data_IF_816673568592
#
_entry.id   IF_816673568592
#
_cell.length_a   1.000
_cell.length_b   1.000
_cell.length_c   1.000
_cell.angle_alpha   90.00
_cell.angle_beta   90.00
_cell.angle_gamma   90.00
#
_symmetry.space_group_name_H-M   'P 1'
#
loop_
_entity.id
_entity.type
_entity.pdbx_description
1 polymer ?
#
# COMPACT_ATOMS: atom_id res chain seq x y z
N UNK A 1 45.40 9.55 10.02
CA UNK A 1 44.13 10.15 8.66
C UNK A 1 43.23 9.46 8.95
N UNK A 2 42.31 10.58 9.29
CA UNK A 2 40.89 10.05 8.79
C UNK A 2 40.69 9.94 6.93
N UNK A 3 40.81 8.62 6.91
CA UNK A 3 39.76 8.17 5.33
C UNK A 3 38.24 8.95 5.42
N UNK A 4 37.78 9.83 4.94
CA UNK A 4 36.85 10.40 4.91
C UNK A 4 35.90 9.09 3.89
N UNK A 5 34.89 8.51 4.93
CA UNK A 5 34.29 6.93 3.96
C UNK A 5 33.24 8.25 4.02
N UNK A 6 33.05 8.59 2.02
CA UNK A 6 32.00 8.96 1.45
C UNK A 6 31.17 7.62 1.04
N UNK A 7 29.61 7.56 1.31
CA UNK A 7 28.53 7.09 1.97
C UNK A 7 28.13 7.24 0.52
N UNK A 8 27.78 6.48 -1.08
CA UNK A 8 27.22 6.83 -2.15
C UNK A 8 25.69 7.01 -1.03
N UNK A 9 24.78 8.40 -2.12
CA UNK A 9 23.34 8.71 -1.26
C UNK A 9 22.56 8.74 -2.91
N UNK A 10 21.55 8.17 -3.60
CA UNK A 10 21.23 7.54 -4.74
C UNK A 10 20.69 6.50 -5.35
N UNK A 11 20.41 6.40 -6.66
CA UNK A 11 19.90 5.00 -6.94
C UNK A 11 21.00 3.69 -7.53
N UNK A 12 21.29 3.16 -7.04
CA UNK A 12 22.09 2.19 -7.09
C UNK A 12 21.64 0.39 -7.23
N UNK A 13 22.01 -0.37 -8.44
CA UNK A 13 21.77 -1.75 -8.72
C UNK A 13 22.44 -2.38 -7.68
N UNK A 14 22.19 -3.15 -6.53
CA UNK A 14 22.64 -4.32 -5.35
C UNK A 14 23.13 -5.71 -6.36
N UNK A 15 23.74 -5.77 -6.59
CA UNK A 15 24.46 -6.96 -7.16
C UNK A 15 24.99 -8.20 -5.92
N UNK A 16 24.08 -8.25 -5.48
CA UNK A 16 24.12 -9.34 -4.57
C UNK A 16 24.70 -11.07 -4.83
N UNK A 17 25.06 -11.47 -4.53
CA UNK A 17 25.46 -12.95 -5.23
C UNK A 17 24.56 -13.47 -5.06
N UNK A 18 23.76 -13.72 -3.73
CA UNK A 18 22.77 -14.51 -3.04
C UNK A 18 21.60 -14.12 -3.90
N UNK A 19 20.98 -13.15 -4.61
CA UNK A 19 19.97 -13.06 -5.24
C UNK A 19 20.15 -12.65 -6.84
N UNK A 20 19.30 -14.28 -7.39
CA UNK A 20 19.41 -14.23 -9.05
C UNK A 20 18.63 -13.40 -9.43
N UNK A 21 18.51 -12.43 -9.00
CA UNK A 21 18.06 -10.84 -9.21
C UNK A 21 18.35 -9.74 -9.16
N UNK A 22 18.54 -8.86 -10.34
CA UNK A 22 19.41 -7.51 -9.46
C UNK A 22 18.22 -6.17 -9.13
N UNK A 23 18.62 -6.23 -7.47
CA UNK A 23 17.62 -5.30 -7.46
C UNK A 23 18.17 -3.85 -7.31
N UNK A 24 17.23 -2.60 -7.29
CA UNK A 24 17.54 -2.05 -7.48
C UNK A 24 17.22 -0.77 -6.25
N UNK A 25 18.73 0.05 -5.37
CA UNK A 25 18.52 0.64 -3.79
C UNK A 25 18.25 1.53 -3.90
N UNK A 26 17.99 2.30 -3.27
CA UNK A 26 17.56 3.90 -3.43
C UNK A 26 18.01 4.53 -1.79
N UNK A 27 19.13 4.87 -1.44
CA UNK A 27 20.36 5.22 -0.30
C UNK A 27 19.42 6.46 -0.14
N UNK A 28 18.77 7.10 0.85
CA UNK A 28 18.63 8.49 1.17
C UNK A 28 19.07 9.00 2.47
N UNK A 29 18.96 10.10 2.90
CA UNK A 29 19.18 10.43 4.57
C UNK A 29 18.41 10.40 5.25
N UNK A 30 18.35 9.92 6.44
CA UNK A 30 16.97 9.38 7.36
C UNK A 30 15.72 10.36 7.03
N UNK A 31 16.26 11.85 7.38
CA UNK A 31 15.02 12.70 7.60
C UNK A 31 13.94 12.64 6.05
N UNK A 32 14.93 12.59 4.92
CA UNK A 32 14.11 12.78 3.57
C UNK A 32 13.68 11.19 3.43
N UNK A 33 13.98 10.17 3.76
CA UNK A 33 13.50 8.92 3.77
C UNK A 33 12.37 8.90 4.42
N UNK A 34 12.15 9.20 5.86
CA UNK A 34 11.01 9.49 6.33
C UNK A 34 9.96 10.38 5.82
N UNK A 35 10.28 11.46 4.87
CA UNK A 35 9.47 11.76 4.11
C UNK A 35 9.00 10.99 2.93
N UNK A 36 9.98 10.73 2.07
CA UNK A 36 9.14 10.05 1.25
C UNK A 36 8.60 8.73 1.62
N UNK A 37 8.96 7.77 2.50
CA UNK A 37 7.75 6.99 2.91
C UNK A 37 6.61 7.17 3.92
N UNK A 38 6.23 8.68 4.11
CA UNK A 38 5.17 9.24 4.40
C UNK A 38 4.58 9.31 3.00
N UNK A 39 5.11 9.57 2.54
CA UNK A 39 4.94 10.42 1.17
C UNK A 39 3.70 9.32 -0.34
N UNK A 40 4.65 8.36 -0.09
CA UNK A 40 4.68 6.89 -0.10
C UNK A 40 2.90 6.29 0.59
N UNK A 41 2.90 6.24 1.46
CA UNK A 41 1.61 6.20 2.38
C UNK A 41 0.31 6.81 2.20
N UNK A 42 0.73 7.95 1.53
CA UNK A 42 -0.33 8.78 1.54
C UNK A 42 -0.78 8.30 0.25
N UNK A 43 0.19 8.51 -0.74
CA UNK A 43 -0.24 7.76 -2.41
C UNK A 43 -0.24 6.67 -2.81
N UNK A 44 -0.19 5.39 -1.57
CA UNK A 44 -1.38 4.53 -1.55
C UNK A 44 -2.56 4.65 -1.14
N UNK A 45 -2.69 5.15 -0.09
CA UNK A 45 -4.50 5.89 0.26
C UNK A 45 -4.80 6.65 -0.72
N UNK A 46 -4.55 7.21 -1.60
CA UNK A 46 -4.94 8.38 -2.90
C UNK A 46 -5.24 7.13 -3.54
N UNK A 47 -4.22 6.04 -3.79
CA UNK A 47 -4.79 5.08 -5.26
C UNK A 47 -5.67 4.44 -4.52
N UNK A 48 -6.02 4.11 -2.97
CA UNK A 48 -6.90 3.61 -2.72
C UNK A 48 -8.88 3.64 -2.92
N UNK A 49 -8.75 5.06 -2.53
CA UNK A 49 -9.74 5.72 -3.06
C UNK A 49 -10.38 6.19 -4.32
N UNK A 50 -9.25 5.98 -5.66
CA UNK A 50 -9.47 5.94 -6.84
C UNK A 50 -9.76 4.62 -7.22
N UNK A 51 -8.90 3.37 -6.88
CA UNK A 51 -9.29 1.90 -7.06
C UNK A 51 -11.13 1.93 -6.00
N UNK A 52 -11.42 2.39 -5.60
CA UNK A 52 -12.83 2.19 -5.07
C UNK A 52 -13.61 2.66 -6.14
N UNK A 53 -13.46 3.69 -6.80
CA UNK A 53 -14.42 4.17 -7.97
C UNK A 53 -14.55 3.11 -8.99
N UNK A 54 -13.41 2.32 -9.19
CA UNK A 54 -13.57 1.72 -10.12
C UNK A 54 -14.35 0.31 -9.74
N UNK A 55 -14.30 -0.10 -8.67
CA UNK A 55 -15.14 -0.76 -7.68
C UNK A 55 -16.56 -0.76 -7.59
N UNK A 56 -17.00 0.39 -7.36
CA UNK A 56 -18.56 1.21 -7.61
C UNK A 56 -18.93 1.10 -8.61
N UNK A 57 -17.92 1.08 -10.05
CA UNK A 57 -18.40 0.89 -11.21
C UNK A 57 -18.82 -0.01 -11.70
N UNK A 58 -17.98 -1.12 -10.85
CA UNK A 58 -17.95 -2.82 -11.53
C UNK A 58 -20.22 -2.97 -10.96
N UNK A 59 -20.02 -2.70 -9.34
CA UNK A 59 -21.05 -3.34 -8.66
C UNK A 59 -22.42 -2.16 -9.18
N UNK A 60 -22.25 -1.47 -9.58
CA UNK A 60 -22.96 -0.34 -10.57
C UNK A 60 -24.01 -1.33 -11.69
N UNK A 61 -22.53 -1.68 -12.62
CA UNK A 61 -22.87 -2.67 -14.02
C UNK A 61 -23.48 -4.04 -13.54
N UNK A 62 -23.22 -4.77 -12.32
CA UNK A 62 -23.78 -5.36 -11.91
C UNK A 62 -25.41 -5.50 -11.19
N UNK A 63 -25.48 -4.54 -10.61
CA UNK A 63 -27.08 -4.29 -10.23
C UNK A 63 -27.64 -3.78 -11.36
N UNK A 64 -27.33 -2.87 -12.22
CA UNK A 64 -28.29 -2.05 -13.83
C UNK A 64 -28.91 -3.21 -14.00
N UNK A 65 -28.16 -4.90 -14.02
CA UNK A 65 -29.04 -6.04 -14.85
C UNK A 65 -30.21 -6.55 -14.30
N UNK A 66 -30.14 -5.94 -12.83
CA UNK A 66 -31.12 -6.53 -11.99
C UNK A 66 -33.10 -5.91 -11.68
N UNK A 67 -33.63 -6.71 -11.75
CA UNK A 67 -35.04 -5.95 -12.14
C UNK A 67 -35.39 -4.73 -11.38
N UNK A 68 -35.79 -3.94 -11.41
CA UNK A 68 -36.06 -2.60 -11.05
C UNK A 68 -37.24 -2.20 -10.39
N UNK A 69 -37.41 -2.73 -9.04
CA UNK A 69 -37.33 -2.83 -7.47
C UNK A 69 -37.18 -1.28 -7.06
N UNK A 70 -38.11 -0.50 -6.33
CA UNK A 70 -37.36 0.21 -5.57
C UNK A 70 -36.50 0.60 -4.47
N UNK A 71 -36.40 -0.87 -4.25
CA UNK A 71 -35.16 -1.46 -3.27
C UNK A 71 -33.76 -0.62 -3.47
N UNK A 72 -33.64 -2.02 -5.01
CA UNK A 72 -32.30 -1.83 -6.10
C UNK A 72 -31.94 -0.34 -6.18
N UNK A 73 -32.92 0.45 -6.75
CA UNK A 73 -32.88 1.92 -7.09
C UNK A 73 -32.16 2.63 -6.25
N UNK A 74 -32.84 2.30 -4.85
CA UNK A 74 -31.92 3.02 -3.39
C UNK A 74 -30.42 2.76 -3.17
N UNK A 75 -30.67 1.66 -3.35
CA UNK A 75 -28.55 0.49 -3.56
C UNK A 75 -28.16 1.72 -4.16
N UNK A 76 -28.39 1.71 -5.60
CA UNK A 76 -27.48 2.10 -7.18
C UNK A 76 -27.73 3.52 -6.27
N UNK A 77 -28.60 4.52 -5.87
CA UNK A 77 -28.48 5.60 -5.42
C UNK A 77 -27.36 6.32 -4.21
N UNK A 78 -27.41 5.03 -3.37
CA UNK A 78 -26.80 4.77 -2.42
C UNK A 78 -24.74 4.50 -3.01
N UNK A 79 -24.79 4.10 -3.58
CA UNK A 79 -23.72 3.40 -4.36
C UNK A 79 -23.09 3.92 -4.68
N UNK A 80 -24.11 5.12 -5.83
CA UNK A 80 -23.39 6.36 -6.21
C UNK A 80 -22.62 7.65 -5.28
N UNK A 81 -23.75 7.76 -4.64
CA UNK A 81 -23.01 8.85 -3.16
C UNK A 81 -21.98 7.97 -2.59
N UNK A 82 -21.62 6.90 -2.16
CA UNK A 82 -20.71 6.50 -1.19
C UNK A 82 -19.80 7.34 -1.80
N UNK A 83 -18.60 7.79 -1.09
CA UNK A 83 -17.38 8.51 -1.27
C UNK A 83 -16.47 7.58 -0.84
N UNK A 84 -16.59 6.50 -0.13
CA UNK A 84 -15.56 5.80 0.53
C UNK A 84 -16.15 3.87 0.36
N UNK A 85 -14.92 3.37 0.59
CA UNK A 85 -15.81 1.74 0.77
C UNK A 85 -16.33 1.83 2.69
N UNK A 86 -15.94 2.50 3.31
CA UNK A 86 -16.52 2.86 4.72
C UNK A 86 -18.16 3.10 4.53
N UNK A 87 -18.16 4.02 3.53
CA UNK A 87 -19.56 4.56 4.09
C UNK A 87 -20.55 3.74 3.57
N UNK A 88 -19.70 3.14 2.35
CA UNK A 88 -21.12 1.71 1.37
C UNK A 88 -20.86 0.69 2.39
N UNK A 89 -20.05 0.50 3.04
CA UNK A 89 -20.92 -1.02 4.11
C UNK A 89 -21.79 -0.31 4.93
N UNK A 90 -21.68 1.17 5.75
CA UNK A 90 -22.19 1.51 6.78
C UNK A 90 -23.61 1.55 5.79
N UNK A 91 -24.13 2.26 4.62
CA UNK A 91 -24.91 2.14 4.45
C UNK A 91 -25.77 0.89 3.89
N UNK A 92 -24.93 0.20 2.98
CA UNK A 92 -25.17 -1.43 3.00
C UNK A 92 -26.13 -2.26 4.62
N UNK A 93 -25.36 -1.56 5.66
CA UNK A 93 -26.16 -2.32 6.93
C UNK A 93 -27.33 -1.57 7.16
N UNK A 94 -27.23 0.14 6.96
CA UNK A 94 -28.36 1.52 7.01
C UNK A 94 -29.63 0.96 6.51
N UNK A 95 -29.86 0.83 5.41
CA UNK A 95 -31.07 0.93 4.17
C UNK A 95 -31.68 -0.65 4.98
N UNK A 96 -30.95 -1.77 4.53
CA UNK A 96 -32.17 -3.24 4.92
C UNK A 96 -32.73 -2.61 6.75
N UNK A 97 -31.95 -2.17 7.70
CA UNK A 97 -32.44 -2.00 8.84
C UNK A 97 -34.02 -0.92 8.83
N UNK A 98 -33.63 0.00 7.70
CA UNK A 98 -35.44 0.58 7.78
C UNK A 98 -36.30 -0.19 7.39
N UNK A 99 -36.12 -1.44 6.22
CA UNK A 99 -36.73 -1.80 5.89
C UNK A 99 -37.78 -3.01 6.88
N UNK A 100 -36.94 -3.34 8.64
CA UNK A 100 -37.21 -4.07 9.12
C UNK A 100 -38.92 -3.66 9.97
N UNK A 101 -39.36 -3.04 9.59
CA UNK A 101 -40.89 -2.67 9.90
C UNK A 101 -41.57 -3.63 8.74
N UNK A 102 -41.20 -3.86 7.29
CA UNK A 102 -42.27 -4.47 6.55
C UNK A 102 -41.92 -6.09 6.21
N UNK A 103 -41.10 -7.07 7.38
CA UNK A 103 -40.98 -7.99 7.74
C UNK A 103 -39.59 -8.57 6.77
N UNK A 104 -39.51 -7.87 5.51
CA UNK A 104 -38.73 -8.16 4.44
C UNK A 104 -36.94 -8.02 4.90
N UNK A 105 -36.72 -7.79 5.89
CA UNK A 105 -35.65 -7.91 6.48
C UNK A 105 -34.09 -8.47 5.94
N UNK A 106 -34.34 -9.97 5.92
CA UNK A 106 -33.38 -10.56 5.59
C UNK A 106 -33.55 -11.32 3.82
N UNK A 107 -34.46 -10.67 3.06
CA UNK A 107 -34.35 -10.53 2.03
C UNK A 107 -33.62 -8.92 1.50
N UNK A 108 -33.83 -8.21 2.30
CA UNK A 108 -33.16 -6.86 2.07
C UNK A 108 -31.33 -7.21 2.38
N UNK A 109 -31.18 -7.38 3.66
CA UNK A 109 -29.97 -7.68 3.64
C UNK A 109 -29.30 -8.55 2.80
N UNK A 110 -30.00 -10.00 2.33
CA UNK A 110 -29.21 -10.77 1.28
C UNK A 110 -29.09 -10.36 0.03
N UNK A 111 -30.05 -9.51 -0.39
CA UNK A 111 -29.64 -8.06 -1.27
C UNK A 111 -28.50 -7.05 -1.37
N UNK A 112 -28.32 -6.70 0.06
CA UNK A 112 -27.29 -5.88 -0.23
C UNK A 112 -26.04 -6.69 0.35
N UNK A 113 -26.09 -7.71 1.06
CA UNK A 113 -24.65 -8.41 1.21
C UNK A 113 -23.21 -8.23 -0.11
N UNK A 114 -23.70 -8.36 -1.14
CA UNK A 114 -22.61 -8.43 -2.10
C UNK A 114 -21.95 -7.11 -1.90
N UNK A 115 -22.52 -6.34 -1.50
CA UNK A 115 -22.36 -4.83 -2.00
C UNK A 115 -21.33 -4.89 -0.47
N UNK A 116 -22.27 -5.07 0.45
CA UNK A 116 -20.91 -4.99 1.91
C UNK A 116 -19.98 -6.26 1.57
N UNK A 117 -20.14 -7.70 1.32
CA UNK A 117 -18.75 -8.00 1.47
C UNK A 117 -18.00 -7.80 0.50
N UNK A 118 -18.33 -6.81 -0.75
CA UNK A 118 -17.05 -6.51 -0.88
C UNK A 118 -16.36 -4.78 -0.91
N UNK A 119 -17.41 -4.07 -0.28
CA UNK A 119 -16.86 -3.08 1.17
C UNK A 119 -15.97 -3.52 1.92
N UNK A 120 -15.94 -4.35 2.55
CA UNK A 120 -15.22 -5.25 3.41
C UNK A 120 -14.06 -5.59 2.94
N UNK A 121 -14.33 -6.34 2.34
CA UNK A 121 -13.17 -7.40 1.53
C UNK A 121 -12.25 -6.08 0.93
N UNK A 122 -12.51 -4.92 0.46
CA UNK A 122 -11.48 -3.69 0.02
C UNK A 122 -11.09 -3.63 0.84
N UNK A 123 -12.00 -2.63 2.15
CA UNK A 123 -11.06 -2.19 3.69
C UNK A 123 -10.00 -2.86 4.03
N UNK A 124 -10.22 -4.53 4.03
CA UNK A 124 -9.40 -5.20 4.66
C UNK A 124 -7.97 -5.31 3.89
N UNK A 125 -7.75 -5.33 2.70
CA UNK A 125 -7.25 -5.56 1.79
C UNK A 125 -6.44 -4.43 2.07
N UNK A 126 -6.82 -3.04 1.51
CA UNK A 126 -6.23 -2.10 2.19
C UNK A 126 -5.45 -1.76 3.22
N UNK A 127 -6.33 -1.94 4.53
CA UNK A 127 -5.66 -1.99 5.98
C UNK A 127 -4.35 -2.88 5.92
N UNK A 128 -4.69 -4.02 5.49
CA UNK A 128 -3.28 -4.98 5.52
C UNK A 128 -2.15 -4.41 4.21
N UNK A 129 -2.21 -3.76 2.79
CA UNK A 129 -1.76 -3.05 2.28
C UNK A 129 -0.72 -2.22 2.99
N UNK A 130 -1.72 -1.22 3.74
CA UNK A 130 -1.02 0.17 4.41
C UNK A 130 -0.21 -0.11 5.22
N UNK A 131 -0.30 -1.41 6.66
CA UNK A 131 0.08 -1.89 7.73
C UNK A 131 1.44 -2.74 7.39
N UNK A 132 1.29 -3.21 5.89
CA UNK A 132 2.56 -3.54 5.29
C UNK A 132 3.75 -3.00 4.48
N UNK A 133 3.33 -2.24 4.12
CA UNK A 133 3.95 -0.96 3.29
C UNK A 133 5.59 -0.36 3.65
N UNK A 134 4.91 0.19 5.26
CA UNK A 134 6.47 0.40 5.88
C UNK A 134 7.57 -0.84 5.73
N UNK A 135 7.22 -2.46 5.41
CA UNK A 135 8.06 -3.36 5.85
C UNK A 135 9.07 -3.16 4.23
N UNK A 136 8.35 -2.49 3.48
CA UNK A 136 9.02 -2.68 1.70
C UNK A 136 10.37 -1.84 2.21
N UNK A 137 10.59 -1.12 2.98
CA UNK A 137 11.72 -0.28 3.47
C UNK A 137 12.27 -0.72 4.71
N UNK A 138 12.02 -1.03 6.14
CA UNK A 138 12.52 -1.81 6.61
C UNK A 138 12.99 -2.72 6.78
N UNK A 139 13.13 -3.74 5.77
CA UNK A 139 13.86 -4.86 5.40
C UNK A 139 14.83 -4.69 4.85
N UNK A 140 15.21 -3.49 4.16
CA UNK A 140 16.43 -3.38 3.53
C UNK A 140 17.71 -3.01 4.53
N UNK A 141 18.64 -4.18 3.92
CA UNK A 141 20.17 -5.05 4.85
C UNK A 141 20.81 -2.90 5.29
N UNK A 142 21.21 -2.65 5.96
CA UNK A 142 21.66 -2.03 6.58
C UNK A 142 23.35 -1.45 6.18
N UNK A 143 23.18 -2.56 4.87
CA UNK A 143 24.28 -2.02 3.29
C UNK A 143 24.42 -0.82 2.58
N UNK A 144 25.06 -0.26 2.37
CA UNK A 144 25.14 1.13 1.66
C UNK A 144 26.55 1.31 1.18
N UNK A 145 26.08 1.39 -0.33
CA UNK A 145 27.38 1.76 -1.05
C UNK A 145 28.66 2.70 -0.47
N UNK A 146 29.80 1.89 -0.21
CA UNK A 146 30.60 2.94 0.27
C UNK A 146 31.68 3.36 -1.21
N UNK A 147 31.86 4.53 -1.31
CA UNK A 147 32.96 5.17 -2.25
C UNK A 147 33.98 5.55 -1.50
N UNK A 148 35.14 4.29 -1.74
CA UNK A 148 36.57 4.76 -1.26
C UNK A 148 37.32 5.04 -2.45
N UNK A 149 37.67 6.46 -2.31
CA UNK A 149 38.38 6.82 -3.46
C UNK A 149 39.90 5.79 -3.94
N UNK A 150 39.93 4.63 -2.95
CA UNK A 150 41.53 3.75 -3.02
C UNK A 150 41.10 2.28 -3.28
N UNK A 151 41.36 2.51 -4.72
CA UNK A 151 41.62 0.85 -5.20
C UNK A 151 41.35 -0.43 -4.29
N UNK A 152 41.12 -0.70 -2.76
CA UNK A 152 41.42 -1.52 -2.65
C UNK A 152 40.11 -2.01 -1.52
N UNK A 153 39.82 -3.27 -1.39
CA UNK A 153 38.98 -3.91 -0.22
C UNK A 153 38.97 -3.63 1.31
N UNK A 154 37.92 -2.35 1.63
CA UNK A 154 38.42 -1.87 3.25
C UNK A 154 38.46 -2.66 4.05
N UNK A 155 39.04 -3.07 4.92
CA UNK A 155 38.82 -4.03 6.16
C UNK A 155 37.71 -4.26 7.02
N UNK A 156 37.09 -5.48 7.13
CA UNK A 156 35.84 -5.09 7.94
C UNK A 156 35.82 -4.26 9.57
N UNK A 157 36.94 -4.45 9.79
CA UNK A 157 36.66 -3.52 11.00
C UNK A 157 36.85 -2.80 11.14
N UNK A 158 37.16 -1.50 10.02
CA UNK A 158 36.95 0.18 9.85
C UNK A 158 35.32 0.17 9.63
N UNK A 159 34.29 -0.79 9.40
CA UNK A 159 32.74 -0.74 9.40
C UNK A 159 32.37 -0.70 10.54
N UNK A 160 33.12 -1.06 11.63
CA UNK A 160 31.95 -1.42 12.85
C UNK A 160 32.53 -0.80 13.76
N UNK A 161 33.65 0.42 13.77
CA UNK A 161 33.69 1.70 14.31
C UNK A 161 32.70 3.02 13.85
N UNK A 162 32.72 3.08 12.70
CA UNK A 162 31.20 3.94 12.35
C UNK A 162 29.85 3.50 12.27
N UNK A 163 29.77 2.63 13.12
CA UNK A 163 28.20 1.97 13.06
C UNK A 163 27.55 2.58 13.97
N UNK A 164 28.39 3.61 14.75
CA UNK A 164 27.42 4.26 15.97
C UNK A 164 26.90 5.89 15.94
N UNK A 165 27.28 6.27 14.42
CA UNK A 165 26.90 7.58 14.45
C UNK A 165 25.72 7.97 12.82
N UNK A 166 25.73 7.13 11.94
CA UNK A 166 24.96 6.82 10.82
C UNK A 166 23.60 5.97 11.15
N UNK A 167 22.10 6.38 11.76
CA UNK A 167 20.98 5.79 11.38
C UNK A 167 20.38 6.31 9.80
N UNK A 168 20.84 5.27 9.05
CA UNK A 168 20.15 5.89 7.92
C UNK A 168 19.32 4.53 7.46
N UNK A 169 18.03 5.63 6.72
CA UNK A 169 16.72 4.69 6.10
C UNK A 169 17.07 4.13 4.92
N UNK A 170 16.89 3.31 4.33
CA UNK A 170 17.20 2.42 2.79
C UNK A 170 15.60 2.05 2.19
N UNK A 171 15.73 2.20 1.74
CA UNK A 171 13.91 1.80 0.80
C UNK A 171 14.97 0.95 -0.77
N UNK A 172 14.51 -0.05 -0.73
CA UNK A 172 14.49 -1.14 -1.69
C UNK A 172 13.79 -1.31 -2.41
N UNK A 173 13.42 -1.51 -3.88
CA UNK A 173 12.42 -1.38 -4.63
C UNK A 173 12.79 -2.68 -5.48
N UNK A 174 12.45 -4.06 -5.31
CA UNK A 174 12.59 -5.23 -6.05
C UNK A 174 11.42 -4.99 -7.32
N UNK A 175 12.32 -4.86 -8.26
CA UNK A 175 11.74 -4.81 -9.45
C UNK A 175 12.25 -6.36 -9.84
N UNK A 176 11.50 -7.10 -10.11
CA UNK A 176 11.27 -8.53 -10.34
C UNK A 176 11.09 -8.66 -12.06
N UNK A 177 12.06 -7.97 -12.72
CA UNK A 177 11.70 -8.20 -14.07
C UNK A 177 12.88 -9.46 -14.52
N UNK A 178 11.53 -10.62 -14.35
CA UNK A 178 12.26 -12.12 -15.40
C UNK A 178 12.77 -11.66 -16.31
N UNK A 179 14.24 -11.84 -16.73
CA UNK A 179 14.56 -11.72 -18.04
C UNK A 179 14.32 -13.74 -18.44
#
# INVERSE_FOLDING_TARGET
>A
MSSTTQTFTGIWPNYDSESSHTTWTLTVRQGEGGVLSSALVLFVGFAATQAWNVVKYVLHQLQAGTAKDGYNQQLQAMLRNSSTHGDAAWYAIRIPLGWRKQGVLLRALARASPILVVSLFFMALWVVAQIFLPRLWTGASDEFLVGSRIRKWTDPSVLVAERHMIYRTQIRISLGIRG
#
